data_IF_478315506771
#
_entry.id   IF_478315506771
#
_cell.length_a   1.000
_cell.length_b   1.000
_cell.length_c   1.000
_cell.angle_alpha   90.00
_cell.angle_beta   90.00
_cell.angle_gamma   90.00
#
_symmetry.space_group_name_H-M   'P 1'
#
loop_
_entity.id
_entity.type
_entity.pdbx_description
1 polymer ?
#
# COMPACT_ATOMS: atom_id res chain seq x y z
N UNK A 1 35.39 18.17 -34.68
CA UNK A 1 34.36 18.70 -34.32
C UNK A 1 33.44 17.39 -35.34
N UNK A 2 32.81 16.50 -34.07
CA UNK A 2 31.80 15.63 -34.81
C UNK A 2 30.45 16.32 -35.07
N UNK A 3 30.33 15.87 -36.22
CA UNK A 3 28.84 16.45 -37.21
C UNK A 3 28.05 15.60 -36.71
N UNK A 4 26.54 16.98 -36.31
CA UNK A 4 25.78 16.59 -35.48
C UNK A 4 24.62 15.80 -36.70
N UNK A 5 25.17 14.46 -36.62
CA UNK A 5 24.51 13.52 -37.17
C UNK A 5 22.23 13.52 -36.90
N UNK A 6 21.67 13.45 -37.14
CA UNK A 6 20.16 13.51 -36.87
C UNK A 6 20.07 12.72 -36.08
N UNK A 7 19.13 12.70 -35.08
CA UNK A 7 19.07 11.64 -33.88
C UNK A 7 17.61 10.65 -34.61
N UNK A 8 17.63 9.59 -34.76
CA UNK A 8 16.79 8.65 -35.23
C UNK A 8 15.96 8.22 -33.83
N UNK A 9 16.59 7.77 -32.84
CA UNK A 9 16.48 7.41 -31.67
C UNK A 9 15.90 8.60 -30.85
N UNK A 10 14.72 7.74 -29.59
CA UNK A 10 14.42 8.81 -28.28
C UNK A 10 15.84 8.78 -27.50
N UNK A 11 16.18 10.04 -26.85
CA UNK A 11 17.54 10.08 -25.75
C UNK A 11 16.86 9.42 -24.90
N UNK A 12 17.59 8.48 -24.21
CA UNK A 12 17.70 7.51 -23.07
C UNK A 12 16.35 7.16 -22.70
N UNK A 13 16.04 6.53 -23.94
CA UNK A 13 14.85 5.49 -23.74
C UNK A 13 15.31 3.81 -24.60
N UNK A 14 15.92 3.02 -24.38
CA UNK A 14 15.98 1.68 -24.93
C UNK A 14 14.90 1.04 -25.24
N UNK A 15 13.80 0.67 -24.14
CA UNK A 15 12.40 0.55 -24.79
C UNK A 15 10.93 0.88 -24.05
N UNK A 16 10.33 0.41 -25.00
CA UNK A 16 8.99 0.91 -24.06
C UNK A 16 8.16 0.10 -23.04
N UNK A 17 8.98 -1.02 -22.23
CA UNK A 17 8.82 -2.06 -21.72
C UNK A 17 9.54 -1.23 -20.10
N UNK A 18 10.15 -0.37 -19.95
CA UNK A 18 10.75 0.18 -19.29
C UNK A 18 9.60 1.01 -18.39
N UNK A 19 9.82 0.87 -16.56
CA UNK A 19 9.53 2.11 -16.39
C UNK A 19 9.95 3.68 -16.31
N UNK A 20 9.00 3.84 -16.80
CA UNK A 20 10.24 5.65 -16.75
C UNK A 20 9.87 6.69 -15.42
N UNK A 21 9.81 7.63 -15.27
CA UNK A 21 10.55 8.47 -14.01
C UNK A 21 9.23 8.65 -13.69
N UNK A 22 7.46 8.51 -13.94
CA UNK A 22 6.59 8.95 -13.22
C UNK A 22 6.34 7.58 -12.28
N UNK A 23 6.13 6.28 -13.23
CA UNK A 23 5.95 5.15 -12.62
C UNK A 23 6.75 4.72 -11.85
N UNK A 24 8.34 4.92 -11.84
CA UNK A 24 8.93 4.69 -10.50
C UNK A 24 9.39 5.30 -9.72
N UNK A 25 9.00 6.72 -9.49
CA UNK A 25 8.60 7.84 -8.62
C UNK A 25 7.33 7.42 -7.66
N UNK A 26 6.21 6.90 -8.45
CA UNK A 26 5.01 6.76 -7.80
C UNK A 26 5.24 4.82 -6.77
N UNK A 27 5.97 4.45 -7.60
CA UNK A 27 5.98 3.03 -6.59
C UNK A 27 6.80 3.26 -5.51
N UNK A 28 8.35 4.26 -5.34
CA UNK A 28 8.98 4.40 -4.54
C UNK A 28 8.70 5.16 -3.70
N UNK A 29 7.57 6.56 -3.78
CA UNK A 29 7.19 7.16 -2.64
C UNK A 29 6.24 6.41 -2.15
N UNK A 30 4.69 5.00 -2.89
CA UNK A 30 4.49 4.71 -1.83
C UNK A 30 5.07 3.40 -1.19
N UNK A 31 6.20 2.64 -1.80
CA UNK A 31 7.24 2.17 -0.33
C UNK A 31 7.71 2.32 0.53
N UNK A 32 8.07 3.78 0.03
CA UNK A 32 8.25 5.05 1.61
C UNK A 32 7.48 5.14 2.26
N UNK A 33 6.20 5.56 1.84
CA UNK A 33 5.38 6.17 2.49
C UNK A 33 5.05 4.90 3.62
N UNK A 34 4.92 3.49 2.91
CA UNK A 34 4.67 2.20 3.24
C UNK A 34 5.71 2.32 4.54
N UNK A 35 6.50 1.62 4.44
CA UNK A 35 7.73 1.79 5.47
C UNK A 35 7.71 2.79 6.57
N UNK A 36 7.50 4.00 6.15
CA UNK A 36 7.59 4.65 7.19
C UNK A 36 5.98 5.12 8.12
N UNK A 37 5.43 4.65 7.40
CA UNK A 37 3.82 4.49 7.92
C UNK A 37 4.33 3.45 9.64
N UNK A 38 4.54 2.16 9.05
CA UNK A 38 5.24 1.15 9.82
C UNK A 38 5.68 1.47 10.92
N UNK A 39 7.37 2.22 10.52
CA UNK A 39 8.15 2.81 11.80
C UNK A 39 7.58 4.05 12.60
N UNK A 40 6.85 4.81 12.66
CA UNK A 40 6.34 5.16 13.55
C UNK A 40 5.24 4.31 14.50
N UNK A 41 4.51 2.83 14.18
CA UNK A 41 3.73 2.66 14.81
C UNK A 41 2.51 2.23 14.38
N UNK A 42 2.28 3.10 12.84
CA UNK A 42 0.68 3.22 11.71
C UNK A 42 0.30 1.49 11.73
N UNK A 43 0.13 0.90 12.60
CA UNK A 43 -0.79 -0.76 12.39
C UNK A 43 -1.59 -0.83 13.44
N UNK A 44 -2.06 -2.24 12.93
CA UNK A 44 -3.02 -2.68 14.46
C UNK A 44 -3.11 -4.15 14.61
N UNK A 45 -2.90 -4.49 15.76
CA UNK A 45 -2.56 -5.67 16.29
C UNK A 45 -3.74 -6.38 16.23
N UNK A 46 -4.37 -7.60 15.83
CA UNK A 46 -5.38 -8.68 15.51
C UNK A 46 -5.05 -9.50 16.32
N UNK A 47 -5.36 -10.11 17.66
CA UNK A 47 -5.06 -11.25 18.83
C UNK A 47 -6.29 -11.91 19.08
N UNK A 48 -5.80 -13.14 18.68
CA UNK A 48 -7.35 -14.14 19.25
C UNK A 48 -7.41 -13.66 20.60
N UNK A 49 -8.20 -13.52 21.41
CA UNK A 49 -8.43 -13.54 22.60
C UNK A 49 -9.81 -14.07 23.02
N UNK A 50 -9.89 -14.65 23.91
CA UNK A 50 -10.86 -15.29 24.88
C UNK A 50 -11.84 -13.98 25.38
N UNK A 51 -11.26 -12.92 26.14
CA UNK A 51 -12.06 -12.51 27.33
C UNK A 51 -11.93 -10.84 26.68
N UNK A 52 -13.13 -10.17 25.89
CA UNK A 52 -13.16 -8.78 25.51
C UNK A 52 -14.62 -8.54 26.50
N UNK A 53 -14.73 -7.60 26.66
CA UNK A 53 -15.88 -7.14 27.69
C UNK A 53 -17.21 -6.52 26.14
N UNK A 54 -17.01 -6.89 24.92
CA UNK A 54 -17.43 -6.73 24.04
C UNK A 54 -16.96 -7.66 23.05
N UNK A 55 -18.13 -8.13 22.44
CA UNK A 55 -17.73 -9.41 20.98
C UNK A 55 -16.56 -8.95 20.17
N UNK A 56 -15.18 -8.49 20.47
CA UNK A 56 -14.49 -8.36 19.44
C UNK A 56 -13.95 -9.38 18.67
N UNK A 57 -14.29 -9.52 17.43
CA UNK A 57 -14.52 -10.84 16.59
C UNK A 57 -13.77 -10.65 15.36
N UNK A 58 -12.27 -9.27 15.90
CA UNK A 58 -11.73 -9.06 14.27
C UNK A 58 -10.67 -10.09 13.82
N UNK A 59 -10.51 -10.96 14.34
CA UNK A 59 -9.66 -12.23 14.48
C UNK A 59 -10.37 -13.39 13.78
N UNK A 60 -11.98 -13.01 13.72
CA UNK A 60 -12.79 -14.28 12.90
C UNK A 60 -12.70 -13.91 11.07
N UNK A 61 -12.28 -14.51 10.83
CA UNK A 61 -12.28 -14.56 8.97
C UNK A 61 -13.84 -15.10 8.71
N UNK A 62 -13.70 -14.11 7.45
CA UNK A 62 -15.58 -14.50 7.30
C UNK A 62 -15.06 -15.10 5.79
N UNK A 63 -15.75 -15.63 5.40
CA UNK A 63 -15.83 -16.81 3.94
C UNK A 63 -16.19 -15.74 3.31
N UNK A 64 -14.79 -15.56 1.61
CA UNK A 64 -15.60 -15.16 0.47
C UNK A 64 -16.11 -15.85 -0.40
N UNK A 65 -17.14 -14.84 -0.40
CA UNK A 65 -17.81 -15.94 -2.04
C UNK A 65 -18.63 -15.29 -3.42
N UNK A 66 -17.12 -15.18 -4.12
CA UNK A 66 -16.99 -14.93 -5.62
C UNK A 66 -17.26 -15.71 -6.48
N UNK A 67 -17.61 -15.25 -7.72
CA UNK A 67 -17.87 -16.00 -9.08
C UNK A 67 -16.58 -16.81 -9.55
N UNK A 68 -16.41 -18.46 -9.24
CA UNK A 68 -15.46 -19.10 -9.54
C UNK A 68 -14.34 -19.68 -8.57
N UNK A 69 -14.70 -18.85 -7.39
CA UNK A 69 -14.00 -19.75 -6.50
C UNK A 69 -14.78 -20.50 -5.55
N UNK A 70 -14.31 -21.91 -5.07
CA UNK A 70 -15.26 -22.81 -4.64
C UNK A 70 -15.53 -22.21 -3.15
N UNK A 71 -16.54 -21.91 -2.16
CA UNK A 71 -17.42 -21.78 -1.23
C UNK A 71 -16.33 -22.05 -0.41
N UNK A 72 -15.81 -21.08 1.00
CA UNK A 72 -15.09 -21.60 1.97
C UNK A 72 -13.31 -22.32 1.26
N UNK A 73 -13.08 -21.76 0.31
CA UNK A 73 -11.73 -22.16 -0.16
C UNK A 73 -11.08 -20.71 0.42
N UNK A 74 -11.66 -19.53 0.36
CA UNK A 74 -10.95 -18.25 0.66
C UNK A 74 -11.35 -17.36 1.88
N UNK A 75 -11.01 -16.81 2.36
CA UNK A 75 -10.62 -16.70 3.79
C UNK A 75 -10.99 -15.17 4.40
N UNK A 76 -11.22 -13.82 4.20
CA UNK A 76 -10.81 -12.32 4.14
C UNK A 76 -10.82 -11.72 5.58
N UNK A 77 -10.03 -11.21 6.19
CA UNK A 77 -10.02 -10.64 7.44
C UNK A 77 -11.21 -9.29 7.00
N UNK A 78 -11.00 -8.47 8.44
CA UNK A 78 -12.01 -7.56 8.54
C UNK A 78 -11.39 -5.71 7.86
N UNK A 79 -10.14 -6.20 7.72
CA UNK A 79 -8.75 -5.26 6.46
C UNK A 79 -7.89 -5.82 6.20
N UNK A 80 -8.02 -5.30 4.88
CA UNK A 80 -6.23 -5.41 4.08
C UNK A 80 -5.20 -5.05 4.56
N UNK A 81 -4.28 -5.38 3.41
CA UNK A 81 -2.97 -5.24 3.73
C UNK A 81 -2.24 -4.77 5.12
N UNK A 82 -2.20 -6.03 4.70
CA UNK A 82 -1.57 -7.53 6.34
C UNK A 82 -0.05 -7.09 6.48
N UNK A 83 0.45 -6.92 7.54
CA UNK A 83 2.12 -5.98 7.59
C UNK A 83 3.01 -7.54 7.41
N UNK A 84 3.56 -7.81 6.66
CA UNK A 84 4.34 -8.74 6.64
C UNK A 84 5.70 -8.62 6.60
N UNK A 85 6.09 -7.31 6.87
CA UNK A 85 7.72 -6.79 6.76
C UNK A 85 8.15 -7.06 8.39
N UNK A 86 9.64 -7.26 7.92
CA UNK A 86 10.59 -7.84 9.67
C UNK A 86 11.29 -6.23 9.77
N UNK A 87 11.81 -6.85 11.00
CA UNK A 87 12.52 -5.68 11.60
C UNK A 87 12.35 -4.13 11.72
N UNK A 88 10.79 -4.43 12.46
CA UNK A 88 10.32 -2.65 12.28
C UNK A 88 10.04 -2.96 13.81
N UNK A 89 9.76 -1.67 14.81
CA UNK A 89 9.87 -1.46 16.32
C UNK A 89 9.65 0.01 16.01
N UNK A 90 8.64 -0.09 17.11
CA UNK A 90 7.81 1.38 17.40
C UNK A 90 8.00 1.43 19.24
N UNK A 91 8.77 1.92 19.78
CA UNK A 91 9.02 1.63 20.63
C UNK A 91 9.54 -0.05 21.66
N UNK A 92 8.38 -0.60 22.10
CA UNK A 92 8.83 -1.75 22.61
C UNK A 92 7.23 -3.17 22.22
N UNK A 93 6.94 -2.47 20.77
CA UNK A 93 5.90 -2.97 19.79
C UNK A 93 6.60 -3.24 18.85
N UNK A 94 6.13 -4.91 17.99
CA UNK A 94 6.27 -5.26 16.97
C UNK A 94 5.18 -5.34 16.13
N UNK A 95 4.91 -5.85 15.16
CA UNK A 95 3.84 -6.19 14.19
C UNK A 95 3.66 -7.58 14.17
N UNK A 96 2.77 -8.34 14.39
CA UNK A 96 2.67 -9.72 14.35
C UNK A 96 2.78 -10.04 12.47
N UNK A 97 3.79 -10.72 12.83
CA UNK A 97 3.95 -11.52 11.25
C UNK A 97 4.07 -12.98 11.19
N UNK A 98 3.68 -13.66 12.56
CA UNK A 98 3.41 -15.09 12.89
C UNK A 98 2.03 -15.36 12.51
N UNK A 99 1.41 -16.06 11.43
CA UNK A 99 0.11 -16.26 11.18
C UNK A 99 -0.27 -17.72 11.74
N UNK A 100 -0.69 -17.62 12.72
CA UNK A 100 -1.00 -19.09 13.21
C UNK A 100 -2.62 -19.12 13.10
N UNK A 101 -3.01 -20.38 11.86
CA UNK A 101 -4.13 -19.93 11.47
C UNK A 101 -4.68 -21.46 12.32
N UNK A 102 -5.96 -21.15 12.97
CA UNK A 102 -6.53 -22.34 13.51
C UNK A 102 -8.14 -22.29 12.84
N UNK A 103 -8.85 -23.36 12.71
CA UNK A 103 -9.93 -23.66 11.75
C UNK A 103 -10.53 -25.01 13.01
N UNK A 104 -11.69 -24.09 13.32
CA UNK A 104 -12.39 -25.02 14.50
C UNK A 104 -11.62 -25.03 15.89
N UNK A 105 -10.54 -24.29 16.09
CA UNK A 105 -9.67 -24.47 17.14
C UNK A 105 -8.64 -25.64 17.17
N UNK A 106 -8.53 -26.20 16.10
CA UNK A 106 -7.35 -27.04 15.28
C UNK A 106 -6.42 -25.73 14.81
N UNK A 107 -5.09 -25.91 15.12
CA UNK A 107 -3.98 -25.19 14.06
C UNK A 107 -3.59 -26.32 12.60
N UNK A 108 -3.64 -25.03 11.77
CA UNK A 108 -3.62 -25.52 10.55
C UNK A 108 -2.25 -25.07 10.21
N UNK A 109 -1.60 -26.15 9.49
CA UNK A 109 0.31 -25.76 9.59
C UNK A 109 0.40 -24.81 7.94
N UNK A 110 1.27 -24.10 7.57
CA UNK A 110 1.46 -23.01 7.19
C UNK A 110 1.53 -23.39 5.18
N UNK A 111 1.68 -24.88 5.24
CA UNK A 111 1.93 -25.58 3.91
C UNK A 111 0.19 -25.71 2.86
N UNK A 112 -0.62 -25.40 4.17
CA UNK A 112 -1.69 -26.00 3.31
C UNK A 112 -3.19 -24.76 3.39
N UNK A 113 -1.89 -23.63 3.22
CA UNK A 113 -2.67 -22.19 3.19
C UNK A 113 -1.43 -20.94 2.32
N UNK A 114 -2.46 -20.31 1.95
CA UNK A 114 -1.75 -19.38 1.77
C UNK A 114 -2.30 -18.42 1.96
N UNK A 115 -0.74 -16.82 2.03
CA UNK A 115 -1.18 -15.76 3.00
C UNK A 115 -1.42 -15.05 1.51
N UNK A 116 -2.44 -14.20 0.99
CA UNK A 116 -2.40 -12.63 0.12
C UNK A 116 -2.66 -11.56 1.25
N UNK A 117 -1.11 -10.85 1.14
CA UNK A 117 -1.10 -9.47 2.13
C UNK A 117 -1.75 -8.18 1.65
N UNK A 118 -1.67 -8.07 0.49
CA UNK A 118 -2.24 -6.89 -0.35
C UNK A 118 -3.64 -6.96 -0.37
N UNK A 119 -4.07 -8.24 0.12
CA UNK A 119 -6.08 -8.14 -0.07
C UNK A 119 -6.62 -8.51 1.42
N UNK A 120 -5.61 -9.12 2.42
CA UNK A 120 -6.10 -9.61 3.80
C UNK A 120 -6.43 -11.03 3.53
N UNK A 121 -6.26 -11.75 2.88
CA UNK A 121 -7.44 -13.23 2.76
C UNK A 121 -6.40 -14.39 2.84
N UNK A 122 -6.48 -15.19 3.00
CA UNK A 122 -6.41 -16.42 3.19
C UNK A 122 -7.10 -17.51 2.39
N UNK A 123 -6.09 -17.78 1.29
CA UNK A 123 -6.20 -19.13 0.49
C UNK A 123 -6.10 -20.52 0.97
N UNK A 124 -7.12 -21.43 1.32
CA UNK A 124 -7.02 -22.84 1.59
C UNK A 124 -6.70 -23.55 0.46
N UNK A 125 -5.38 -24.58 0.39
CA UNK A 125 -5.61 -25.55 -0.69
C UNK A 125 -7.16 -26.30 -0.81
N UNK A 126 -7.25 -26.77 0.52
CA UNK A 126 -9.04 -27.59 0.72
C UNK A 126 -9.78 -26.70 1.36
N UNK A 127 -10.72 -27.06 0.61
CA UNK A 127 -12.38 -26.31 0.79
C UNK A 127 -12.67 -26.76 2.25
N UNK A 128 -13.02 -25.50 3.04
CA UNK A 128 -13.62 -26.15 4.34
C UNK A 128 -15.14 -25.44 4.41
N UNK A 129 -15.90 -26.30 5.60
CA UNK A 129 -17.43 -25.82 5.76
C UNK A 129 -16.97 -24.02 5.83
N UNK A 130 -18.33 -23.57 5.29
CA UNK A 130 -18.92 -21.82 5.17
C UNK A 130 -18.70 -21.31 6.83
N UNK A 131 -19.22 -22.27 7.59
CA UNK A 131 -19.94 -22.21 9.05
C UNK A 131 -18.59 -22.80 9.76
N UNK A 132 -17.56 -22.98 9.37
CA UNK A 132 -16.29 -23.17 9.72
C UNK A 132 -15.91 -22.05 10.70
N UNK A 133 -15.37 -21.80 12.31
CA UNK A 133 -14.65 -20.89 12.56
C UNK A 133 -13.49 -20.87 12.71
N UNK A 134 -13.08 -19.77 11.13
CA UNK A 134 -11.40 -19.76 10.92
C UNK A 134 -10.98 -18.32 11.48
N UNK A 135 -9.84 -18.79 12.37
CA UNK A 135 -9.39 -17.51 13.32
C UNK A 135 -7.61 -17.36 12.91
N UNK A 136 -7.35 -16.14 12.96
CA UNK A 136 -5.54 -15.92 13.00
C UNK A 136 -5.00 -14.46 13.75
N UNK A 137 -4.12 -14.68 14.25
CA UNK A 137 -3.31 -13.87 14.88
C UNK A 137 -2.33 -12.95 13.50
N UNK A 138 -2.78 -11.84 13.58
CA UNK A 138 -2.55 -10.69 12.44
C UNK A 138 -2.12 -9.42 12.76
N UNK A 139 -1.29 -8.56 11.65
CA UNK A 139 -1.25 -6.86 12.60
C UNK A 139 -1.80 -6.66 10.58
N UNK A 140 -2.48 -5.31 10.74
CA UNK A 140 -2.65 -4.77 9.19
C UNK A 140 -2.22 -3.34 9.21
N UNK A 141 -2.18 -2.89 8.53
CA UNK A 141 -2.09 -1.29 8.22
C UNK A 141 -2.65 -0.71 8.48
N UNK A 142 -2.70 0.67 9.36
CA UNK A 142 -3.77 1.70 10.06
C UNK A 142 -3.72 2.83 8.71
N UNK A 143 -2.75 3.26 8.17
CA UNK A 143 -3.31 3.87 6.52
C UNK A 143 -2.98 3.50 5.79
N UNK A 144 -3.76 2.90 4.56
CA UNK A 144 -3.66 2.17 3.11
C UNK A 144 -2.68 3.25 2.09
N UNK A 145 -1.71 2.67 2.00
CA UNK A 145 -1.52 3.72 0.69
C UNK A 145 -1.65 2.92 -1.00
N UNK A 146 -1.83 3.72 -1.65
CA UNK A 146 -2.41 3.75 -3.01
C UNK A 146 -1.82 4.20 -3.99
N UNK A 147 -1.49 4.03 -5.42
CA UNK A 147 -1.39 4.52 -6.46
C UNK A 147 -2.66 4.87 -7.28
N UNK A 148 -2.96 5.99 -8.00
CA UNK A 148 -3.75 6.07 -8.45
C UNK A 148 -4.10 5.61 -9.88
N UNK A 149 -3.09 4.50 -10.34
CA UNK A 149 -3.19 4.06 -11.24
C UNK A 149 -3.49 2.49 -11.35
N UNK A 150 -3.56 2.18 -10.05
CA UNK A 150 -3.64 0.62 -8.96
C UNK A 150 -5.00 0.54 -8.40
N UNK A 151 -5.75 2.41 -8.70
CA UNK A 151 -6.86 2.00 -8.02
C UNK A 151 -7.71 3.05 -8.84
N UNK A 152 -8.92 2.15 -9.43
CA UNK A 152 -9.84 2.73 -10.15
C UNK A 152 -10.38 3.63 -9.18
N UNK A 153 -10.52 5.02 -9.23
CA UNK A 153 -11.00 6.07 -8.26
C UNK A 153 -12.60 5.92 -8.27
N UNK A 154 -13.38 4.84 -8.85
CA UNK A 154 -14.35 4.09 -8.59
C UNK A 154 -14.52 2.76 -8.16
N UNK A 155 -13.91 2.84 -7.31
CA UNK A 155 -13.70 1.59 -6.08
C UNK A 155 -14.53 2.10 -4.99
N UNK A 156 -15.35 1.09 -4.57
CA UNK A 156 -16.73 1.69 -3.47
C UNK A 156 -15.59 1.95 -2.03
N UNK A 157 -15.81 3.45 -1.61
CA UNK A 157 -15.10 3.27 -0.22
C UNK A 157 -16.00 3.24 0.55
N UNK A 158 -15.06 2.35 1.32
CA UNK A 158 -15.58 2.05 2.64
C UNK A 158 -15.83 2.83 3.97
N UNK A 159 -16.96 3.01 4.73
CA UNK A 159 -17.56 3.85 5.56
C UNK A 159 -17.14 3.27 7.26
N UNK A 160 -16.54 3.48 8.23
CA UNK A 160 -16.49 2.71 9.14
C UNK A 160 -16.19 1.63 9.69
N UNK A 161 -14.34 1.48 9.01
CA UNK A 161 -13.73 -0.10 9.03
C UNK A 161 -13.28 -0.06 10.68
N UNK A 162 -13.62 0.15 11.67
CA UNK A 162 -13.68 -0.85 13.25
C UNK A 162 -15.80 -0.98 13.19
N UNK A 163 -16.10 -1.91 12.64
CA UNK A 163 -17.82 -1.99 13.22
C UNK A 163 -17.10 -3.09 13.24
N UNK A 164 -17.98 -3.88 14.65
CA UNK A 164 -18.26 -5.53 15.22
C UNK A 164 -19.24 -5.79 14.14
N UNK A 165 -18.76 -7.05 14.10
CA UNK A 165 -19.71 -8.07 13.37
C UNK A 165 -20.96 -8.21 12.66
N UNK A 166 -21.74 -7.82 13.53
CA UNK A 166 -23.02 -7.52 13.24
C UNK A 166 -23.50 -6.86 12.20
N UNK A 167 -22.48 -5.69 11.82
CA UNK A 167 -22.42 -4.78 10.56
C UNK A 167 -21.90 -5.57 8.99
N UNK A 168 -21.30 -6.52 9.58
CA UNK A 168 -20.48 -7.13 8.32
C UNK A 168 -21.28 -7.99 7.77
N UNK A 169 -22.39 -8.78 8.49
CA UNK A 169 -23.18 -9.75 8.22
C UNK A 169 -24.98 -9.21 7.63
N UNK A 170 -24.45 -8.25 7.19
CA UNK A 170 -25.68 -7.26 6.63
C UNK A 170 -25.40 -7.31 4.96
N UNK A 171 -25.45 -8.78 4.87
CA UNK A 171 -25.78 -9.03 3.46
C UNK A 171 -27.18 -8.80 2.20
N UNK A 172 -27.76 -8.51 3.31
CA UNK A 172 -29.08 -7.27 2.50
C UNK A 172 -28.98 -6.06 2.09
N UNK A 173 -27.45 -4.93 2.60
CA UNK A 173 -27.48 -3.92 2.65
C UNK A 173 -26.53 -3.53 1.90
N UNK A 174 -26.34 -3.11 0.32
CA UNK A 174 -25.30 -3.40 -0.51
C UNK A 174 -23.94 -3.22 -0.60
N UNK A 175 -23.68 -2.30 0.98
CA UNK A 175 -22.68 -1.23 0.87
C UNK A 175 -20.96 -2.68 1.40
N UNK A 176 -21.74 -3.37 2.22
CA UNK A 176 -20.76 -4.43 2.91
C UNK A 176 -20.43 -5.89 2.20
N UNK A 177 -21.64 -5.97 0.93
CA UNK A 177 -21.63 -7.57 0.48
C UNK A 177 -20.02 -7.87 -0.66
N UNK A 178 -19.34 -6.39 -0.55
CA UNK A 178 -18.33 -6.75 -1.78
C UNK A 178 -16.76 -6.40 -1.18
N UNK A 179 -16.38 -7.93 -1.36
CA UNK A 179 -15.22 -8.41 -0.96
C UNK A 179 -14.12 -6.96 -0.65
N UNK A 180 -13.12 -7.18 0.18
CA UNK A 180 -12.04 -6.32 0.42
C UNK A 180 -11.19 -5.71 -1.48
N UNK A 181 -11.25 -6.95 -1.99
CA UNK A 181 -10.57 -6.50 -3.14
C UNK A 181 -10.74 -5.14 -3.58
N UNK A 182 -12.09 -4.97 -3.69
CA UNK A 182 -12.93 -3.70 -4.48
C UNK A 182 -13.04 -2.32 -3.68
N UNK A 183 -12.66 -2.35 -2.18
CA UNK A 183 -13.18 -1.39 -1.52
C UNK A 183 -12.08 -0.45 -1.13
N UNK A 184 -11.90 1.00 -1.19
CA UNK A 184 -10.90 1.49 -0.16
C UNK A 184 -11.29 1.42 1.24
N UNK A 185 -10.01 0.98 2.03
CA UNK A 185 -10.87 1.38 3.43
C UNK A 185 -10.07 2.45 4.06
N UNK A 186 -10.87 3.25 5.19
CA UNK A 186 -10.25 4.19 5.48
C UNK A 186 -9.33 4.39 6.84
N UNK A 187 -8.63 4.86 7.47
CA UNK A 187 -7.82 5.93 6.88
C UNK A 187 -7.22 5.74 5.45
N UNK A 188 -7.31 6.16 3.90
CA UNK A 188 -6.47 5.80 2.69
C UNK A 188 -5.90 7.31 1.86
N UNK A 189 -4.47 7.32 1.23
CA UNK A 189 -3.64 7.55 0.40
C UNK A 189 -3.44 7.74 -0.61
N UNK A 190 -3.91 8.11 -2.01
CA UNK A 190 -3.73 7.63 -2.75
C UNK A 190 -2.98 8.43 -2.91
N UNK A 191 -2.04 8.66 -4.17
CA UNK A 191 -0.70 8.93 -4.78
C UNK A 191 -0.97 9.17 -6.11
N UNK A 192 -1.34 10.14 -6.51
CA UNK A 192 -1.08 10.90 -8.35
C UNK A 192 -0.41 11.47 -9.11
N UNK A 193 0.16 10.91 -10.04
CA UNK A 193 1.18 11.80 -10.69
C UNK A 193 0.71 12.96 -11.19
N UNK A 194 0.93 14.60 -11.31
CA UNK A 194 0.09 15.40 -11.49
C UNK A 194 0.19 15.63 -13.27
N UNK A 195 0.13 16.45 -14.36
CA UNK A 195 0.65 16.65 -15.41
C UNK A 195 1.31 17.76 -15.14
N UNK A 196 1.57 18.11 -14.16
CA UNK A 196 3.07 19.27 -14.36
C UNK A 196 4.05 18.61 -13.75
N UNK A 197 4.95 19.25 -15.11
CA UNK A 197 6.33 18.65 -14.88
C UNK A 197 7.04 19.88 -15.18
N UNK A 198 8.30 20.15 -14.79
CA UNK A 198 9.29 21.09 -14.98
C UNK A 198 10.94 20.17 -15.66
N UNK A 199 11.47 20.88 -16.54
CA UNK A 199 13.05 20.36 -16.91
C UNK A 199 14.02 21.55 -16.98
N UNK A 200 14.56 21.51 -16.45
CA UNK A 200 16.21 22.40 -16.28
C UNK A 200 17.60 21.75 -16.21
N UNK A 201 18.02 22.26 -16.88
CA UNK A 201 19.59 22.02 -17.31
C UNK A 201 20.16 21.91 -15.90
N UNK A 202 20.99 20.76 -15.89
CA UNK A 202 21.79 20.66 -14.22
C UNK A 202 23.54 21.25 -14.61
N UNK A 203 24.09 20.89 -15.66
CA UNK A 203 25.34 22.04 -15.89
C UNK A 203 25.43 21.77 -17.08
N UNK A 204 25.97 23.02 -17.56
CA UNK A 204 27.00 23.36 -18.94
C UNK A 204 27.84 21.96 -19.55
N UNK A 205 27.20 21.83 -20.85
CA UNK A 205 28.42 20.58 -21.16
C UNK A 205 27.53 19.50 -21.53
N UNK A 206 27.02 19.21 -20.29
CA UNK A 206 26.39 17.91 -20.60
C UNK A 206 24.72 17.76 -20.64
N UNK A 207 24.13 16.62 -20.58
CA UNK A 207 22.70 16.18 -20.98
C UNK A 207 21.91 16.44 -20.01
N UNK A 208 22.57 16.39 -19.17
CA UNK A 208 22.00 16.10 -17.31
C UNK A 208 20.69 17.21 -16.95
N UNK A 209 19.36 17.20 -16.90
CA UNK A 209 18.19 17.73 -16.47
C UNK A 209 17.71 17.49 -15.35
N UNK A 210 17.56 18.80 -14.03
CA UNK A 210 16.91 18.37 -13.03
C UNK A 210 15.31 18.34 -13.51
N UNK A 211 15.00 17.44 -13.39
CA UNK A 211 13.49 16.84 -13.64
C UNK A 211 12.61 17.20 -12.20
N UNK A 212 11.49 18.25 -12.17
CA UNK A 212 10.74 18.29 -11.21
C UNK A 212 8.92 17.77 -11.84
N UNK A 213 8.70 17.26 -10.97
CA UNK A 213 7.02 16.31 -10.75
C UNK A 213 6.04 16.58 -9.86
N UNK A 214 5.42 17.19 -10.04
CA UNK A 214 4.00 17.40 -8.83
C UNK A 214 3.53 15.88 -8.63
N UNK A 215 3.23 16.10 -7.50
CA UNK A 215 2.13 14.45 -6.93
C UNK A 215 1.45 14.82 -6.14
N UNK A 216 0.35 14.82 -6.03
CA UNK A 216 -1.04 15.05 -5.31
C UNK A 216 -1.13 14.02 -4.19
N UNK A 217 -1.23 13.86 -3.15
CA UNK A 217 -1.71 12.65 -1.93
C UNK A 217 -2.95 13.05 -1.46
N UNK A 218 -3.92 12.38 -1.98
CA UNK A 218 -5.39 12.30 -1.72
C UNK A 218 -5.54 11.89 -0.26
N UNK A 219 -6.17 11.75 1.13
CA UNK A 219 -6.03 11.97 2.06
C UNK A 219 -7.34 11.88 2.36
N UNK A 220 -8.43 10.10 2.56
CA UNK A 220 -9.12 10.28 2.76
C UNK A 220 -9.48 9.44 4.43
N UNK A 221 -10.36 9.86 5.05
CA UNK A 221 -10.83 9.24 6.71
C UNK A 221 -12.05 9.23 6.94
N UNK A 222 -12.06 8.69 7.92
CA UNK A 222 -13.33 8.71 8.51
C UNK A 222 -13.87 9.44 9.88
N UNK A 223 -12.40 10.45 10.26
CA UNK A 223 -12.72 11.11 10.89
C UNK A 223 -11.89 12.22 10.80
N UNK A 224 -12.18 13.52 11.41
CA UNK A 224 -11.31 14.87 10.93
C UNK A 224 -9.90 15.03 11.19
N UNK A 225 -9.85 14.42 13.27
CA UNK A 225 -8.63 14.08 13.48
C UNK A 225 -7.66 13.25 12.62
N UNK A 226 -7.66 12.08 12.09
CA UNK A 226 -7.34 11.42 11.36
C UNK A 226 -6.70 11.78 9.95
N UNK A 227 -7.42 12.56 9.57
CA UNK A 227 -7.22 13.21 7.88
C UNK A 227 -6.29 14.48 8.81
N UNK A 228 -6.43 15.36 9.60
CA UNK A 228 -5.65 16.36 10.15
C UNK A 228 -4.28 16.06 10.56
N UNK A 229 -4.53 14.62 10.94
CA UNK A 229 -2.56 14.25 11.53
C UNK A 229 -1.87 13.43 9.95
N UNK A 230 -2.80 12.77 9.56
CA UNK A 230 -2.13 12.28 8.23
C UNK A 230 -1.74 14.25 7.15
N UNK A 231 -2.17 14.97 7.23
CA UNK A 231 -1.92 16.48 6.48
C UNK A 231 -0.94 16.37 6.93
N UNK A 232 -0.59 16.57 8.57
CA UNK A 232 0.68 17.17 9.70
C UNK A 232 2.08 16.24 9.52
N UNK A 233 1.39 14.96 9.45
CA UNK A 233 2.83 14.04 9.14
C UNK A 233 3.53 13.80 7.58
N UNK A 234 2.82 14.55 6.63
CA UNK A 234 2.89 14.99 5.04
C UNK A 234 3.40 15.92 4.88
N UNK A 235 2.99 16.79 5.75
CA UNK A 235 3.70 18.12 5.57
C UNK A 235 5.00 18.33 6.19
N UNK A 236 5.43 17.65 7.60
CA UNK A 236 6.53 17.91 8.41
C UNK A 236 8.07 17.09 7.20
N UNK A 237 7.32 16.26 6.12
CA UNK A 237 8.52 15.46 4.91
C UNK A 237 8.89 16.46 4.17
N UNK A 238 8.53 18.06 4.08
CA UNK A 238 8.97 19.30 3.36
C UNK A 238 10.53 19.11 3.84
N UNK A 239 11.09 19.41 3.23
CA UNK A 239 12.66 19.79 2.07
C UNK A 239 13.78 18.32 2.95
N UNK A 240 12.52 16.93 2.73
CA UNK A 240 13.54 15.53 3.27
C UNK A 240 14.08 15.47 1.50
N UNK A 241 14.82 14.50 1.38
CA UNK A 241 15.80 13.68 0.74
C UNK A 241 15.64 12.37 0.91
N UNK A 242 15.01 11.74 -0.46
CA UNK A 242 14.54 10.30 -0.03
C UNK A 242 15.48 9.39 -1.02
N UNK A 243 16.27 8.42 -1.01
CA UNK A 243 16.70 7.74 -2.08
C UNK A 243 15.46 6.36 -2.34
N UNK A 244 15.87 6.99 -3.94
CA UNK A 244 14.69 5.56 -4.76
C UNK A 244 15.71 4.79 -5.04
N UNK A 245 14.93 3.76 -5.25
CA UNK A 245 15.37 2.41 -5.73
C UNK A 245 15.01 2.15 -7.32
N UNK A 246 15.87 1.28 -8.34
CA UNK A 246 15.79 1.08 -9.75
C UNK A 246 14.53 0.15 -10.08
N UNK A 247 13.16 0.22 -9.84
CA UNK A 247 12.24 -0.44 -10.01
C UNK A 247 12.49 -1.51 -11.56
N UNK A 248 13.31 -1.09 -12.66
CA UNK A 248 13.55 -2.31 -13.87
C UNK A 248 14.47 -3.12 -13.43
N UNK A 249 15.70 -2.84 -12.39
CA UNK A 249 16.79 -3.94 -12.24
C UNK A 249 16.33 -4.69 -10.63
N UNK A 250 15.17 -4.21 -10.16
CA UNK A 250 14.39 -5.15 -9.19
C UNK A 250 13.62 -6.07 -9.35
N UNK A 251 12.43 -5.46 -10.83
CA UNK A 251 11.76 -6.59 -11.49
C UNK A 251 12.56 -7.81 -12.42
N UNK A 252 14.19 -7.26 -12.92
CA UNK A 252 14.43 -7.96 -13.69
C UNK A 252 15.45 -9.24 -12.95
N UNK A 253 15.33 -8.40 -12.31
CA UNK A 253 15.94 -10.03 -10.91
C UNK A 253 15.03 -10.29 -10.23
N UNK A 254 14.00 -10.35 -10.34
CA UNK A 254 13.03 -10.83 -9.48
C UNK A 254 12.88 -10.85 -8.11
N UNK A 255 13.24 -9.55 -7.55
CA UNK A 255 13.31 -9.42 -5.97
C UNK A 255 12.32 -8.50 -5.64
N UNK A 256 11.35 -8.35 -5.91
CA UNK A 256 10.06 -7.85 -5.72
C UNK A 256 9.86 -8.47 -4.05
N UNK A 257 9.59 -8.11 -3.00
CA UNK A 257 9.32 -9.03 -2.27
C UNK A 257 7.72 -10.02 -1.93
N UNK A 258 6.64 -9.39 -2.50
CA UNK A 258 5.81 -10.21 -2.89
C UNK A 258 5.39 -10.87 -4.59
N UNK A 259 4.32 -12.04 -4.46
CA UNK A 259 4.55 -12.40 -5.80
C UNK A 259 3.38 -11.89 -6.29
N UNK A 260 2.80 -12.11 -7.38
CA UNK A 260 2.13 -11.41 -8.31
C UNK A 260 0.75 -11.92 -7.53
N UNK A 261 0.99 -13.00 -7.11
CA UNK A 261 -0.44 -14.12 -6.55
C UNK A 261 -1.11 -12.78 -4.64
N UNK A 262 0.28 -12.27 -4.38
CA UNK A 262 0.13 -11.30 -2.83
C UNK A 262 0.77 -12.59 -2.48
N UNK A 263 1.57 -13.33 -1.89
CA UNK A 263 2.26 -14.14 -0.96
C UNK A 263 3.16 -13.73 -0.96
N UNK A 264 4.11 -14.01 -0.12
CA UNK A 264 5.73 -13.90 0.26
C UNK A 264 6.53 -14.57 -0.64
N UNK A 265 7.55 -14.38 -1.10
CA UNK A 265 9.06 -14.76 -1.47
C UNK A 265 9.43 -15.84 -0.69
N UNK A 266 10.44 -16.40 -1.23
CA UNK A 266 11.72 -17.08 -0.05
C UNK A 266 12.49 -16.19 0.30
N UNK A 267 12.67 -15.75 1.22
CA UNK A 267 13.70 -14.62 1.63
C UNK A 267 13.00 -12.99 1.19
N UNK A 268 11.91 -12.47 1.77
CA UNK A 268 11.58 -11.08 1.25
C UNK A 268 12.65 -10.34 1.41
N UNK A 269 13.05 -9.06 0.50
CA UNK A 269 14.02 -8.23 0.91
C UNK A 269 13.29 -7.11 1.56
N UNK A 270 13.26 -6.17 2.62
CA UNK A 270 12.87 -5.46 3.71
C UNK A 270 13.35 -4.23 2.33
N UNK A 271 12.33 -2.58 2.82
CA UNK A 271 13.01 -1.71 1.56
C UNK A 271 14.04 -1.33 1.98
N UNK A 272 14.56 -0.72 3.32
CA UNK A 272 16.37 -0.35 3.61
C UNK A 272 16.72 -1.17 3.08
N UNK A 273 17.16 -2.79 2.59
CA UNK A 273 17.98 -3.51 1.56
C UNK A 273 17.39 -3.36 0.43
N UNK A 274 16.20 -3.08 -0.28
CA UNK A 274 16.06 -2.39 -1.27
C UNK A 274 16.84 -1.38 -1.85
N UNK A 275 17.12 -0.16 -1.12
CA UNK A 275 17.38 0.92 -1.51
C UNK A 275 18.70 0.84 -1.59
N UNK A 276 19.52 0.04 -0.66
CA UNK A 276 20.95 -0.32 -0.91
C UNK A 276 21.68 -0.96 -1.75
N UNK A 277 20.56 -2.06 -1.67
CA UNK A 277 21.01 -3.13 -3.15
C UNK A 277 20.78 -2.90 -4.53
N UNK A 278 19.69 -1.57 -4.65
CA UNK A 278 19.06 -1.98 -6.12
C UNK A 278 19.27 0.41 -6.09
N UNK A 279 20.04 0.90 -5.68
CA UNK A 279 20.34 2.24 -5.84
C UNK A 279 20.22 2.93 -6.97
N UNK A 280 18.89 4.08 -7.14
CA UNK A 280 18.73 4.47 -8.40
C UNK A 280 19.06 6.19 -8.04
N UNK A 281 18.66 6.95 -7.90
CA UNK A 281 18.53 8.51 -7.49
C UNK A 281 18.25 8.71 -6.15
N UNK A 282 18.28 9.88 -6.03
CA UNK A 282 17.95 10.94 -4.93
C UNK A 282 17.06 11.78 -5.03
N UNK A 283 15.80 11.85 -4.91
CA UNK A 283 14.80 12.54 -5.03
C UNK A 283 14.55 13.30 -3.72
N UNK A 284 14.17 14.95 -3.72
CA UNK A 284 14.27 15.69 -2.52
C UNK A 284 12.71 16.15 -3.01
N UNK A 285 12.02 16.33 -1.78
CA UNK A 285 10.76 16.58 -1.45
C UNK A 285 10.60 18.18 -1.31
N UNK A 286 10.38 18.81 -2.47
CA UNK A 286 9.93 19.98 -1.95
C UNK A 286 8.57 20.89 -2.33
N UNK A 287 8.33 21.62 -1.73
CA UNK A 287 7.17 22.55 -1.62
C UNK A 287 5.80 22.23 -1.51
N UNK A 288 5.91 21.23 -0.40
CA UNK A 288 4.89 20.33 -0.03
C UNK A 288 3.28 21.26 0.32
N UNK A 289 2.20 21.52 0.04
CA UNK A 289 1.69 21.98 -0.20
C UNK A 289 -0.30 21.63 0.45
N UNK A 290 -0.29 22.19 1.43
CA UNK A 290 -2.27 21.18 1.83
C UNK A 290 -2.99 22.20 0.93
N UNK A 291 -4.24 21.76 0.37
CA UNK A 291 -5.33 22.22 -0.08
C UNK A 291 -6.68 21.65 0.19
N UNK A 292 -7.76 21.81 0.37
CA UNK A 292 -8.74 21.81 1.46
C UNK A 292 -10.07 20.89 -0.25
N UNK A 293 -10.13 20.53 -0.06
CA UNK A 293 -10.88 19.32 -1.31
C UNK A 293 -12.55 19.10 -0.25
N UNK A 294 -13.29 19.64 -0.69
CA UNK A 294 -14.77 19.69 -0.43
C UNK A 294 -15.56 18.22 -0.09
N UNK A 295 -15.83 17.95 0.72
CA UNK A 295 -16.29 16.46 1.22
C UNK A 295 -17.48 16.22 1.30
N UNK A 296 -17.81 15.34 0.04
CA UNK A 296 -19.32 14.91 -0.29
C UNK A 296 -20.47 14.93 0.14
N UNK A 297 -19.75 13.89 1.20
CA UNK A 297 -20.32 13.47 2.45
C UNK A 297 -19.91 13.68 3.93
N UNK A 298 -20.49 13.65 4.56
CA UNK A 298 -20.86 14.31 6.36
C UNK A 298 -19.51 13.55 6.54
N UNK A 299 -19.64 12.44 6.59
CA UNK A 299 -19.07 11.33 7.34
C UNK A 299 -17.64 11.35 6.63
N UNK A 300 -17.27 11.93 5.79
CA UNK A 300 -16.35 11.68 4.72
C UNK A 300 -15.20 13.01 4.94
N UNK A 301 -14.01 12.72 5.62
CA UNK A 301 -13.28 13.85 5.72
C UNK A 301 -12.15 13.62 4.52
N UNK A 302 -11.91 14.50 3.61
CA UNK A 302 -10.89 14.87 2.30
C UNK A 302 -9.92 15.86 2.91
N UNK A 303 -8.96 15.60 1.85
CA UNK A 303 -8.06 16.79 1.87
C UNK A 303 -6.70 16.27 1.00
N UNK A 304 -6.21 17.21 0.17
CA UNK A 304 -5.17 16.95 -0.73
C UNK A 304 -4.14 17.61 -0.25
N UNK A 305 -2.48 16.77 -0.47
CA UNK A 305 -1.58 17.28 -0.29
C UNK A 305 -0.51 17.26 -1.40
N UNK A 306 0.04 18.27 -1.98
CA UNK A 306 0.80 18.30 -3.23
C UNK A 306 1.91 18.61 -2.50
N UNK A 307 3.09 17.66 -3.74
CA UNK A 307 4.61 17.64 -3.61
C UNK A 307 5.43 17.69 -4.33
N UNK A 308 6.46 18.67 -4.56
CA UNK A 308 7.12 18.58 -5.88
C UNK A 308 8.03 17.43 -5.88
N UNK A 309 8.03 16.83 -6.40
CA UNK A 309 9.82 15.44 -6.38
C UNK A 309 10.70 16.25 -7.67
N UNK A 310 11.32 16.54 -6.77
CA UNK A 310 13.04 16.46 -7.90
C UNK A 310 13.86 15.99 -7.77
N UNK A 311 14.39 15.37 -8.75
CA UNK A 311 15.60 14.63 -9.13
C UNK A 311 16.13 15.12 -9.97
N UNK A 312 17.52 14.63 -10.45
CA UNK A 312 18.77 14.81 -10.92
C UNK A 312 19.02 13.81 -11.88
N UNK A 313 18.57 14.23 -13.28
CA UNK A 313 18.56 12.98 -14.44
C UNK A 313 19.66 13.43 -15.63
N UNK A 314 20.45 12.32 -15.80
CA UNK A 314 21.91 12.36 -16.37
C UNK A 314 21.69 11.37 -17.39
#
# INVERSE_FOLDING_TARGET
MNLCNPSTSFKNVNSITEDFLLNSLEVNLKMFLDWSFLTIGGWFDVIVSNNTLQDNTYFKLKPVNDYGIVPGKVWEGIRKDWVWESGISCGNRNPITDYNLTINNQNIDINNYKINYPEGRIILNNPVSVNASVKINYSYRYVQVYRANNNEWFSIIQYNGPSTTKSIDRTSDGSWKIGNSHTIQLPAIVIEALPRSRSKPHEIGSGGLILEQDFAFHILADNKNDRNKLIDILRLQQDLTIWLYDTNKLSADNKYPIDYDGTLKNNPIMYPTIIDQYPWKKCWLRNINVFDVDSIDPNMHRAAVKVTAEIIYV
#
